data_IF_782633710161
#
_entry.id   IF_782633710161
#
_cell.length_a   1.000
_cell.length_b   1.000
_cell.length_c   1.000
_cell.angle_alpha   90.00
_cell.angle_beta   90.00
_cell.angle_gamma   90.00
#
_symmetry.space_group_name_H-M   'P 1'
#
loop_
_entity.id
_entity.type
_entity.pdbx_description
1 polymer ?
#
# COMPACT_ATOMS: atom_id res chain seq x y z
N UNK A 1 -0.21 16.31 2.25
CA UNK A 1 -0.63 17.07 0.74
C UNK A 1 -1.83 16.53 0.47
N UNK A 2 -2.50 17.27 -0.27
CA UNK A 2 -3.81 16.80 -0.91
C UNK A 2 -3.38 16.17 -2.67
N UNK A 3 -3.51 15.35 -2.89
CA UNK A 3 -3.10 14.55 -4.23
C UNK A 3 -4.36 14.60 -4.79
N UNK A 4 -4.76 15.27 -6.32
CA UNK A 4 -5.53 14.43 -7.37
C UNK A 4 -4.93 13.51 -8.06
N UNK A 5 -5.67 12.32 -8.12
CA UNK A 5 -5.24 11.02 -9.10
C UNK A 5 -6.18 10.85 -10.30
N UNK A 6 -5.19 10.42 -11.13
CA UNK A 6 -6.23 10.17 -12.42
C UNK A 6 -7.32 8.95 -12.45
N UNK A 7 -8.47 8.75 -13.51
CA UNK A 7 -9.51 7.40 -13.41
C UNK A 7 -8.85 5.78 -12.86
N UNK A 8 -7.82 5.82 -13.43
CA UNK A 8 -6.91 4.50 -13.29
C UNK A 8 -6.62 4.15 -11.45
N UNK A 9 -5.79 5.11 -11.13
CA UNK A 9 -5.30 5.12 -9.72
C UNK A 9 -6.02 5.15 -9.27
N UNK A 10 -7.35 5.77 -9.47
CA UNK A 10 -8.77 5.77 -8.65
C UNK A 10 -9.19 4.71 -8.51
N UNK A 11 -9.54 3.89 -9.42
CA UNK A 11 -9.74 2.79 -9.77
C UNK A 11 -9.10 2.01 -8.79
N UNK A 12 -7.68 1.76 -8.85
CA UNK A 12 -7.03 0.93 -7.81
C UNK A 12 -7.13 1.37 -6.12
N UNK A 13 -7.27 2.42 -5.58
CA UNK A 13 -7.39 3.00 -4.85
C UNK A 13 -8.79 2.24 -3.90
N UNK A 14 -9.96 2.42 -5.41
CA UNK A 14 -11.59 2.23 -4.99
C UNK A 14 -10.82 0.36 -4.73
N UNK A 15 -10.51 -0.44 -5.32
CA UNK A 15 -10.09 -2.12 -4.97
C UNK A 15 -9.36 -2.01 -3.25
N UNK A 16 -8.23 -1.35 -3.84
CA UNK A 16 -7.55 -1.22 -2.26
C UNK A 16 -8.04 -0.71 -0.65
N UNK A 17 -9.09 -0.18 -1.18
CA UNK A 17 -10.05 0.49 0.19
C UNK A 17 -11.06 -0.92 0.27
N UNK A 18 -11.76 -1.25 -0.95
CA UNK A 18 -12.63 -2.53 -0.71
C UNK A 18 -11.64 -4.08 -0.09
N UNK A 19 -10.59 -4.29 -0.41
CA UNK A 19 -9.88 -5.21 0.12
C UNK A 19 -9.41 -5.01 1.67
N UNK A 20 -9.05 -3.82 1.71
CA UNK A 20 -8.87 -2.99 3.17
C UNK A 20 -10.38 -3.98 4.09
N UNK A 21 -11.46 -2.88 3.76
CA UNK A 21 -12.57 -3.25 4.75
C UNK A 21 -13.36 -4.81 4.96
N UNK A 22 -12.88 -5.10 3.23
CA UNK A 22 -13.55 -7.20 3.18
C UNK A 22 -13.00 -8.11 4.17
N UNK A 23 -11.24 -7.65 4.52
CA UNK A 23 -10.41 -8.16 4.65
C UNK A 23 -10.51 -7.49 6.66
N UNK A 24 -10.89 -7.05 7.04
CA UNK A 24 -10.81 -6.26 8.14
C UNK A 24 -9.61 -5.68 8.72
N UNK A 25 -8.80 -5.60 7.60
CA UNK A 25 -7.53 -4.28 7.44
C UNK A 25 -6.54 -5.60 7.52
N UNK A 26 -6.43 -7.09 7.25
CA UNK A 26 -5.42 -7.81 6.91
C UNK A 26 -5.00 -7.58 5.11
N UNK A 27 -5.58 -7.45 4.30
CA UNK A 27 -5.22 -6.50 3.13
C UNK A 27 -4.97 -5.12 3.03
N UNK A 28 -4.09 -4.87 3.19
CA UNK A 28 -3.14 -3.26 3.32
C UNK A 28 -1.95 -2.92 2.43
N UNK A 29 -2.63 -1.93 1.39
CA UNK A 29 -1.46 -1.55 0.55
C UNK A 29 -1.07 -0.76 0.56
N UNK A 30 -0.58 -0.27 2.17
CA UNK A 30 0.41 0.82 2.69
C UNK A 30 1.60 -0.46 3.24
N UNK A 31 1.84 -1.49 3.33
CA UNK A 31 2.41 -2.29 3.80
C UNK A 31 3.98 -2.60 2.96
N UNK A 32 3.67 -1.62 1.58
CA UNK A 32 4.76 -1.92 0.51
C UNK A 32 6.45 -1.33 1.03
N UNK A 33 5.88 -0.49 2.08
CA UNK A 33 7.04 0.07 2.62
C UNK A 33 8.01 -0.53 3.72
N UNK A 34 7.38 -1.85 3.70
CA UNK A 34 8.69 -2.83 4.25
C UNK A 34 9.48 -3.41 3.90
N UNK A 35 9.19 -3.26 2.43
CA UNK A 35 10.49 -4.06 1.22
C UNK A 35 11.45 -3.03 1.46
N UNK A 36 11.75 -1.81 2.18
CA UNK A 36 12.59 -1.21 2.89
C UNK A 36 13.51 -2.34 3.44
N UNK A 37 13.23 -2.99 4.54
CA UNK A 37 13.91 -3.63 5.31
C UNK A 37 13.69 -5.23 4.77
N UNK A 38 12.83 -5.67 4.32
CA UNK A 38 12.82 -6.77 3.08
C UNK A 38 13.41 -7.00 1.83
N UNK A 39 14.66 -7.17 1.96
CA UNK A 39 15.13 -7.41 0.44
C UNK A 39 14.97 -8.55 -0.21
N UNK A 40 14.62 -9.12 -1.09
CA UNK A 40 14.68 -9.98 -1.83
C UNK A 40 15.58 -10.08 -3.01
N UNK A 41 16.68 -10.25 -2.76
CA UNK A 41 18.09 -10.80 -3.39
C UNK A 41 18.14 -12.10 -3.61
N UNK A 42 17.93 -12.51 -3.18
CA UNK A 42 18.15 -14.27 -3.25
C UNK A 42 18.73 -14.55 -1.49
N UNK A 43 18.47 -13.67 -0.79
CA UNK A 43 19.49 -14.24 0.40
C UNK A 43 18.41 -14.71 1.74
N UNK A 44 18.85 -14.88 2.42
CA UNK A 44 18.03 -15.47 3.61
C UNK A 44 17.97 -14.48 4.88
N UNK A 45 18.55 -13.32 4.49
CA UNK A 45 18.61 -12.23 5.41
C UNK A 45 17.10 -11.79 5.89
N UNK A 46 16.87 -12.13 6.91
CA UNK A 46 16.05 -11.69 7.63
C UNK A 46 16.29 -10.27 8.15
N UNK A 47 15.26 -9.10 8.64
CA UNK A 47 15.98 -7.61 8.98
C UNK A 47 15.92 -7.59 10.70
N UNK A 48 16.35 -7.12 10.70
CA UNK A 48 16.37 -6.41 12.40
C UNK A 48 15.28 -6.01 13.22
N UNK A 49 14.65 -6.17 14.20
CA UNK A 49 13.55 -5.54 14.80
C UNK A 49 13.66 -3.89 15.03
N UNK A 50 14.66 -3.50 14.78
CA UNK A 50 15.03 -2.31 14.77
C UNK A 50 14.46 -1.35 13.72
N UNK A 51 15.03 -1.99 11.87
CA UNK A 51 14.33 -1.99 11.23
C UNK A 51 13.26 -1.69 10.76
N UNK A 52 12.61 -2.70 11.06
CA UNK A 52 11.44 -2.94 11.38
C UNK A 52 10.16 -1.82 11.92
N UNK A 53 10.64 -1.68 12.88
CA UNK A 53 10.52 -0.74 14.09
C UNK A 53 10.06 0.71 13.58
N UNK A 54 10.97 1.16 12.65
CA UNK A 54 11.28 2.75 11.89
C UNK A 54 10.30 2.74 10.86
N UNK A 55 9.27 1.29 9.82
CA UNK A 55 8.79 1.25 8.87
C UNK A 55 7.49 1.83 9.31
N UNK A 56 7.31 0.25 10.61
CA UNK A 56 5.94 0.56 10.95
C UNK A 56 5.17 1.36 11.18
N UNK A 57 5.47 2.97 11.86
CA UNK A 57 4.82 4.23 11.82
C UNK A 57 4.51 4.69 10.49
N UNK A 58 5.10 4.03 9.59
CA UNK A 58 4.29 4.41 7.95
C UNK A 58 3.46 3.31 7.32
N UNK A 59 2.77 2.41 8.63
CA UNK A 59 2.19 1.36 8.12
C UNK A 59 0.59 1.52 8.28
N UNK A 60 -0.44 1.48 7.92
CA UNK A 60 -1.63 1.44 8.11
C UNK A 60 -2.58 2.48 7.13
N UNK A 61 -3.71 1.31 6.51
CA UNK A 61 -4.76 2.19 5.59
C UNK A 61 -5.24 3.22 6.29
N UNK A 62 -6.04 3.18 7.51
CA UNK A 62 -6.11 4.30 8.15
C UNK A 62 -5.66 5.29 8.43
N UNK A 63 -4.36 5.37 7.89
CA UNK A 63 -3.63 6.20 8.45
C UNK A 63 -4.06 7.64 6.87
N UNK A 64 -4.37 7.22 6.11
CA UNK A 64 -4.47 7.80 4.32
C UNK A 64 -5.99 8.15 4.39
N UNK A 65 -5.86 9.31 3.68
CA UNK A 65 -7.55 9.87 3.42
C UNK A 65 -7.77 9.80 1.92
N UNK A 66 -8.72 8.70 1.30
CA UNK A 66 -9.12 8.60 0.27
C UNK A 66 -10.29 9.12 -0.12
N UNK A 67 -10.76 10.19 -0.96
CA UNK A 67 -11.97 10.48 -1.16
C UNK A 67 -11.85 10.78 -2.89
N UNK A 68 -11.87 9.90 -3.93
CA UNK A 68 -12.24 10.40 -5.41
C UNK A 68 -12.48 11.27 -6.04
N UNK A 69 -11.69 12.07 -6.62
CA UNK A 69 -10.41 11.78 -7.23
C UNK A 69 -9.17 12.03 -5.99
N UNK A 70 -9.31 12.44 -5.20
CA UNK A 70 -8.33 13.10 -4.12
C UNK A 70 -7.69 12.28 -2.55
N UNK A 71 -6.62 11.84 -2.77
CA UNK A 71 -5.73 11.49 -1.65
C UNK A 71 -4.61 12.44 -1.08
N UNK A 72 -4.84 12.12 0.27
CA UNK A 72 -3.79 12.14 1.07
C UNK A 72 -3.32 11.04 2.08
N UNK A 73 -2.09 11.62 2.11
CA UNK A 73 -0.94 10.02 3.25
C UNK A 73 0.13 11.32 3.68
N UNK A 74 0.41 10.88 4.77
CA UNK A 74 1.81 11.02 5.54
C UNK A 74 2.80 10.94 4.44
N UNK A 75 3.93 12.12 5.14
CA UNK A 75 5.13 12.12 4.19
C UNK A 75 5.60 10.10 4.35
N UNK A 76 6.39 10.04 3.49
CA UNK A 76 7.61 9.00 3.36
C UNK A 76 6.80 7.54 3.53
N UNK A 77 5.17 7.62 3.23
CA UNK A 77 4.12 6.56 3.34
C UNK A 77 4.45 6.14 1.47
N UNK A 78 4.26 4.45 1.96
CA UNK A 78 4.27 3.91 0.19
C UNK A 78 3.22 3.48 -0.02
N UNK A 79 2.54 3.25 -1.07
CA UNK A 79 0.89 2.70 -1.48
C UNK A 79 2.06 1.67 -2.43
N UNK A 80 1.44 0.24 -2.21
CA UNK A 80 1.78 -0.97 -3.35
C UNK A 80 0.76 -1.85 -3.70
N UNK A 81 0.44 -1.56 -5.26
CA UNK A 81 -0.81 -2.07 -5.37
C UNK A 81 -0.21 -4.17 -6.22
N UNK A 82 0.70 -4.40 -5.78
CA UNK A 82 1.71 -5.49 -6.34
C UNK A 82 1.03 -6.80 -5.71
N UNK A 83 0.10 -6.90 -4.60
CA UNK A 83 -0.66 -7.66 -4.18
C UNK A 83 -1.99 -7.94 -4.84
N UNK A 84 -2.23 -7.17 -6.07
CA UNK A 84 -3.04 -7.34 -6.87
C UNK A 84 -3.11 -6.53 -8.40
N UNK A 85 -2.00 -6.18 -8.32
CA UNK A 85 -2.11 -5.51 -9.61
C UNK A 85 -2.49 -6.43 -11.17
N UNK A 86 -1.91 -7.40 -10.81
CA UNK A 86 -2.05 -8.69 -11.65
C UNK A 86 -3.44 -9.21 -11.92
N UNK A 87 -4.31 -8.93 -11.04
CA UNK A 87 -5.62 -9.31 -11.26
C UNK A 87 -6.74 -8.25 -11.88
N UNK A 88 -6.13 -7.60 -10.91
CA UNK A 88 -6.73 -6.35 -12.18
C UNK A 88 -6.42 -5.29 -13.27
N UNK A 89 -5.40 -5.50 -13.71
CA UNK A 89 -5.02 -6.04 -15.22
C UNK A 89 -5.78 -6.98 -16.04
N UNK A 90 -6.16 -8.05 -15.65
CA UNK A 90 -6.71 -8.98 -16.15
C UNK A 90 -8.44 -8.92 -16.39
N UNK A 91 -8.71 -8.22 -15.25
CA UNK A 91 -9.86 -8.02 -15.51
C UNK A 91 -10.43 -6.90 -16.31
N UNK A 92 -9.33 -6.21 -16.22
CA UNK A 92 -9.85 -4.90 -17.05
C UNK A 92 -9.89 -4.82 -18.40
N UNK A 93 -8.66 -5.76 -18.77
CA UNK A 93 -8.56 -6.18 -20.57
C UNK A 93 -9.68 -6.96 -21.58
#
# INVERSE_FOLDING_TARGET
>A
TRLEVDSETASLLDFAARCYALTDGLFDVTSGVLRKAWKFDGSDRAPAEAEVAQLLPLVGFSKIRWQRPYLTLPEGMELDFGGFGKEYAVDRA
#
